data_IF_646822672848
#
_entry.id   IF_646822672848
#
_cell.length_a   1.000
_cell.length_b   1.000
_cell.length_c   1.000
_cell.angle_alpha   90.00
_cell.angle_beta   90.00
_cell.angle_gamma   90.00
#
_symmetry.space_group_name_H-M   'P 1'
#
loop_
_entity.id
_entity.type
_entity.pdbx_description
1 polymer ?
#
# COMPACT_ATOMS: atom_id res chain seq x y z
N UNK A 1 -11.75 -61.47 10.48
CA UNK A 1 -10.82 -60.69 9.16
C UNK A 1 -11.45 -60.63 7.74
N UNK A 2 -13.05 -59.75 8.18
CA UNK A 2 -13.40 -59.50 6.66
C UNK A 2 -13.43 -57.93 6.34
N UNK A 3 -13.37 -56.79 7.45
CA UNK A 3 -13.56 -55.61 7.52
C UNK A 3 -12.68 -54.61 6.83
N UNK A 4 -11.45 -55.35 6.68
CA UNK A 4 -10.19 -54.80 5.79
C UNK A 4 -10.33 -54.68 4.57
N UNK A 5 -11.29 -55.74 3.84
CA UNK A 5 -11.23 -55.78 2.25
C UNK A 5 -12.11 -54.78 1.82
N UNK A 6 -13.35 -54.96 2.32
CA UNK A 6 -14.36 -53.30 1.76
C UNK A 6 -13.63 -51.74 1.70
N UNK A 7 -13.34 -51.77 3.01
CA UNK A 7 -12.47 -50.28 3.01
C UNK A 7 -11.04 -50.01 2.03
N UNK A 8 -10.47 -51.30 1.39
CA UNK A 8 -9.27 -51.16 0.38
C UNK A 8 -10.22 -51.19 -0.47
N UNK A 9 -11.45 -52.18 -1.14
CA UNK A 9 -12.27 -51.25 -2.44
C UNK A 9 -12.97 -50.54 -2.43
N UNK A 10 -13.29 -49.87 -1.40
CA UNK A 10 -13.87 -48.46 -1.64
C UNK A 10 -12.79 -46.81 -1.75
N UNK A 11 -11.82 -47.13 -1.09
CA UNK A 11 -10.17 -46.28 -1.14
C UNK A 11 -10.06 -46.35 -2.62
N UNK A 12 -10.11 -48.02 -3.46
CA UNK A 12 -9.43 -48.03 -4.95
C UNK A 12 -10.74 -47.57 -6.22
N UNK A 13 -11.83 -47.43 -5.60
CA UNK A 13 -12.87 -46.63 -6.50
C UNK A 13 -12.92 -44.90 -6.48
N UNK A 14 -12.78 -44.59 -5.52
CA UNK A 14 -12.46 -43.40 -5.27
C UNK A 14 -11.13 -42.56 -5.63
N UNK A 15 -10.63 -43.29 -6.23
CA UNK A 15 -9.08 -43.02 -7.03
C UNK A 15 -9.04 -43.22 -7.89
N UNK A 16 -10.00 -43.84 -8.77
CA UNK A 16 -9.92 -44.14 -10.26
C UNK A 16 -11.11 -43.52 -10.92
N UNK A 17 -12.34 -42.55 -10.04
CA UNK A 17 -13.21 -41.65 -10.27
C UNK A 17 -12.40 -40.46 -10.09
N UNK A 18 -11.26 -39.79 -9.14
CA UNK A 18 -11.12 -39.17 -9.86
C UNK A 18 -9.32 -38.79 -10.23
N UNK A 19 -9.13 -39.81 -11.26
CA UNK A 19 -8.20 -40.13 -12.54
C UNK A 19 -8.91 -39.71 -13.80
N UNK A 20 -10.72 -40.12 -13.81
CA UNK A 20 -11.01 -40.75 -14.98
C UNK A 20 -11.91 -38.75 -15.18
N UNK A 21 -11.62 -37.78 -14.40
CA UNK A 21 -12.30 -36.67 -14.38
C UNK A 21 -11.19 -35.74 -14.75
N UNK A 22 -9.84 -35.90 -14.80
CA UNK A 22 -8.73 -35.29 -14.74
C UNK A 22 -8.90 -35.49 -17.01
N UNK A 23 -9.55 -36.54 -17.41
CA UNK A 23 -9.32 -36.67 -19.03
C UNK A 23 -10.61 -36.70 -19.28
N UNK A 24 -11.56 -35.72 -19.95
CA UNK A 24 -12.18 -35.33 -20.93
C UNK A 24 -13.18 -34.53 -20.13
N UNK A 25 -13.01 -32.60 -20.31
CA UNK A 25 -13.67 -32.01 -21.21
C UNK A 25 -13.06 -31.13 -21.76
N UNK A 26 -12.66 -31.27 -22.84
CA UNK A 26 -12.15 -30.44 -23.97
C UNK A 26 -13.63 -30.12 -24.50
N UNK A 27 -14.37 -28.72 -23.99
CA UNK A 27 -15.02 -27.54 -25.01
C UNK A 27 -13.85 -26.82 -25.81
N UNK A 28 -13.53 -27.05 -26.98
CA UNK A 28 -13.15 -25.88 -27.27
C UNK A 28 -14.41 -24.34 -27.48
N UNK A 29 -13.88 -23.40 -26.71
CA UNK A 29 -14.15 -22.20 -27.83
C UNK A 29 -12.98 -21.04 -26.77
N UNK A 30 -12.72 -20.95 -28.01
CA UNK A 30 -11.94 -19.83 -28.56
C UNK A 30 -11.52 -18.49 -27.12
N UNK A 31 -10.37 -18.26 -26.33
CA UNK A 31 -9.93 -17.24 -25.82
C UNK A 31 -8.60 -17.72 -25.38
N UNK A 32 -7.73 -18.08 -25.76
CA UNK A 32 -6.30 -18.17 -25.38
C UNK A 32 -5.16 -16.38 -24.73
N UNK A 33 -6.45 -15.55 -24.91
CA UNK A 33 -5.75 -14.48 -24.58
C UNK A 33 -6.07 -14.11 -23.00
N UNK A 34 -6.51 -14.68 -22.00
CA UNK A 34 -6.84 -14.61 -20.80
C UNK A 34 -5.90 -14.95 -19.41
N UNK A 35 -5.71 -16.38 -20.00
CA UNK A 35 -4.56 -16.91 -18.76
C UNK A 35 -3.40 -16.05 -18.57
N UNK A 36 -2.57 -15.78 -19.36
CA UNK A 36 -1.53 -15.09 -18.93
C UNK A 36 -1.20 -13.55 -18.52
N UNK A 37 -2.77 -13.21 -18.63
CA UNK A 37 -3.05 -11.76 -17.97
C UNK A 37 -3.26 -11.78 -16.78
N UNK A 38 -3.73 -12.92 -15.63
CA UNK A 38 -3.98 -12.78 -14.69
C UNK A 38 -2.77 -12.97 -13.63
N UNK A 39 -1.91 -13.79 -13.85
CA UNK A 39 -0.91 -14.25 -13.23
C UNK A 39 -0.06 -13.21 -13.51
N UNK A 40 0.41 -12.72 -14.58
CA UNK A 40 1.40 -11.43 -14.62
C UNK A 40 0.79 -9.74 -13.97
N UNK A 41 -0.75 -10.10 -13.69
CA UNK A 41 -0.91 -9.03 -12.55
C UNK A 41 -0.96 -9.11 -11.17
N UNK A 42 -1.14 -10.34 -10.58
CA UNK A 42 -1.09 -10.71 -9.50
C UNK A 42 0.67 -10.27 -8.85
N UNK A 43 1.50 -10.90 -9.73
CA UNK A 43 3.00 -10.09 -9.30
C UNK A 43 3.05 -8.35 -9.29
N UNK A 44 2.20 -8.12 -10.27
CA UNK A 44 2.72 -6.72 -10.25
C UNK A 44 2.15 -5.75 -9.08
N UNK A 45 1.16 -6.38 -8.39
CA UNK A 45 0.73 -5.65 -6.61
C UNK A 45 1.77 -5.84 -5.24
N UNK A 46 2.11 -7.14 -5.91
CA UNK A 46 3.14 -8.01 -4.86
C UNK A 46 4.40 -6.77 -5.02
N UNK A 47 5.20 -6.71 -6.72
CA UNK A 47 5.99 -5.70 -6.74
C UNK A 47 5.63 -4.33 -5.68
N UNK A 48 4.65 -3.82 -5.41
CA UNK A 48 4.31 -2.85 -4.90
C UNK A 48 4.80 -2.75 -3.52
N UNK A 49 4.27 -3.77 -2.86
CA UNK A 49 4.48 -3.63 -1.40
C UNK A 49 5.71 -4.19 -1.10
N UNK A 50 6.80 -4.88 -1.99
CA UNK A 50 7.96 -5.05 -1.90
C UNK A 50 8.73 -3.96 -2.62
N UNK A 51 8.15 -2.92 -3.74
CA UNK A 51 9.19 -2.15 -3.98
C UNK A 51 9.21 -0.77 -2.70
N UNK A 52 7.75 -0.62 -1.94
CA UNK A 52 7.53 0.28 -1.32
C UNK A 52 8.19 -0.12 0.58
N UNK A 53 8.00 -1.35 0.44
CA UNK A 53 9.09 -1.73 2.07
C UNK A 53 10.34 -2.01 1.18
N UNK A 54 11.64 -2.23 0.43
CA UNK A 54 12.69 -1.71 0.18
C UNK A 54 12.94 -0.56 0.30
N UNK A 55 11.87 0.67 -0.09
CA UNK A 55 12.14 1.70 0.46
C UNK A 55 12.40 2.43 1.49
N UNK A 56 11.70 1.57 2.55
CA UNK A 56 11.94 1.65 4.29
C UNK A 56 13.33 1.17 4.59
N UNK A 57 13.65 0.53 3.92
CA UNK A 57 15.03 0.04 4.09
C UNK A 57 16.17 -0.19 3.27
N UNK A 58 17.06 0.64 2.87
CA UNK A 58 18.17 0.55 1.93
C UNK A 58 18.91 -0.56 2.30
N UNK A 59 18.82 -1.54 1.20
CA UNK A 59 20.34 -2.11 1.60
C UNK A 59 21.11 -1.44 1.50
N UNK A 60 21.75 -1.45 2.74
CA UNK A 60 23.74 -0.77 2.69
C UNK A 60 24.33 -1.64 1.53
N UNK A 61 24.82 -1.13 0.39
CA UNK A 61 25.46 -1.72 -0.36
C UNK A 61 26.90 -2.67 0.23
N UNK A 62 26.83 -3.84 -0.09
CA UNK A 62 28.11 -4.99 0.81
C UNK A 62 29.38 -4.03 0.88
N UNK A 63 30.02 -3.03 1.38
CA UNK A 63 31.56 -3.17 1.43
C UNK A 63 32.39 -3.79 0.33
N UNK A 64 32.22 -3.24 -0.82
CA UNK A 64 32.89 -4.07 -1.86
C UNK A 64 34.63 -2.85 -1.79
N UNK A 65 35.66 -4.05 -1.56
CA UNK A 65 37.01 -3.22 -1.36
C UNK A 65 37.59 -2.86 -2.97
N UNK A 66 37.68 -2.02 -2.54
CA UNK A 66 38.72 -1.74 -3.39
C UNK A 66 39.67 -0.50 -2.76
N UNK A 67 40.92 -1.51 -2.96
CA UNK A 67 42.36 -0.98 -2.16
C UNK A 67 43.04 0.24 -3.56
N UNK A 68 43.02 1.96 -2.97
CA UNK A 68 43.46 2.13 -4.02
C UNK A 68 44.55 3.44 -3.25
N UNK A 69 45.80 2.74 -3.06
CA UNK A 69 47.24 3.96 -2.37
C UNK A 69 47.17 4.83 -2.80
N UNK A 70 46.98 6.36 -1.78
CA UNK A 70 47.71 7.11 -2.64
C UNK A 70 48.68 7.68 -1.46
N UNK A 71 49.72 8.16 -1.44
CA UNK A 71 50.75 8.71 -0.22
C UNK A 71 50.30 10.33 0.21
N UNK A 72 50.56 10.40 1.62
CA UNK A 72 50.63 11.60 2.12
C UNK A 72 51.69 12.60 1.48
N UNK A 73 51.16 13.89 0.86
CA UNK A 73 52.49 14.95 0.79
C UNK A 73 51.63 16.30 1.95
N UNK A 74 52.38 16.18 2.73
CA UNK A 74 52.34 17.51 3.99
C UNK A 74 52.67 18.70 3.42
N UNK A 75 51.95 19.97 3.61
CA UNK A 75 52.42 21.91 3.19
C UNK A 75 51.33 22.12 4.24
N UNK A 76 51.94 22.74 4.69
CA UNK A 76 51.23 23.65 6.14
C UNK A 76 51.52 25.10 5.32
N UNK A 77 50.37 25.63 5.65
CA UNK A 77 49.80 27.21 6.21
C UNK A 77 50.44 28.10 4.51
N UNK A 78 49.06 29.58 4.68
CA UNK A 78 48.96 30.18 4.46
C UNK A 78 47.44 30.97 5.04
N UNK A 79 47.52 31.60 5.96
CA UNK A 79 46.08 31.93 6.01
C UNK A 79 45.44 33.31 5.49
N UNK A 80 44.80 33.48 4.21
CA UNK A 80 43.63 34.77 3.94
C UNK A 80 43.74 35.09 2.85
N UNK A 81 42.64 34.53 1.94
CA UNK A 81 41.61 34.99 1.31
C UNK A 81 40.23 34.71 0.89
N UNK A 82 38.78 35.81 0.85
CA UNK A 82 38.15 35.18 1.13
C UNK A 82 36.81 34.39 1.50
N UNK A 83 36.13 35.21 2.71
CA UNK A 83 35.10 35.06 2.78
C UNK A 83 34.32 34.75 1.28
N UNK A 84 33.68 33.96 1.20
CA UNK A 84 32.65 33.13 0.42
C UNK A 84 31.27 34.27 0.24
N UNK A 85 31.41 35.96 0.18
CA UNK A 85 30.37 35.85 -0.44
C UNK A 85 29.75 35.52 -1.32
N UNK A 86 29.70 34.28 -1.70
CA UNK A 86 28.35 33.52 -2.71
C UNK A 86 27.19 34.50 -1.83
N UNK A 87 26.90 35.22 -3.12
CA UNK A 87 25.34 36.40 -3.10
C UNK A 87 24.25 35.38 -2.11
N UNK A 88 24.27 35.38 -1.57
CA UNK A 88 22.94 35.58 -0.81
C UNK A 88 21.83 35.06 -1.97
N UNK A 89 21.13 33.63 -2.62
CA UNK A 89 20.71 33.82 -3.59
C UNK A 89 19.06 34.07 -2.95
N UNK A 90 18.41 35.29 -3.44
CA UNK A 90 17.41 35.80 -2.71
C UNK A 90 16.20 34.62 -3.21
N UNK A 91 16.08 34.31 -2.35
CA UNK A 91 15.23 32.97 -2.69
C UNK A 91 13.53 33.83 -3.41
N UNK A 92 13.27 33.54 -4.59
CA UNK A 92 12.69 34.01 -5.08
C UNK A 92 11.03 33.72 -4.45
N UNK A 93 10.08 34.65 -3.89
CA UNK A 93 9.31 34.25 -3.26
C UNK A 93 7.95 33.59 -3.27
N UNK A 94 7.47 32.94 -4.72
CA UNK A 94 6.62 31.84 -5.49
C UNK A 94 7.59 30.55 -4.63
N UNK A 95 8.72 30.55 -5.14
CA UNK A 95 9.30 29.81 -4.69
C UNK A 95 9.58 29.36 -2.97
N UNK A 96 9.75 29.65 -2.20
CA UNK A 96 9.62 30.24 -1.36
C UNK A 96 8.25 29.61 -0.08
N UNK A 97 7.34 29.91 -1.32
CA UNK A 97 6.29 29.57 -0.80
C UNK A 97 5.09 28.33 -0.63
N UNK A 98 6.13 27.90 -2.26
CA UNK A 98 6.52 26.63 -3.00
C UNK A 98 6.44 25.83 -1.65
N UNK A 99 8.03 25.92 -1.39
CA UNK A 99 8.67 25.15 -0.52
C UNK A 99 7.90 25.03 1.02
N UNK A 100 7.24 25.87 1.22
CA UNK A 100 6.39 26.24 3.08
C UNK A 100 5.60 25.25 2.53
N UNK A 101 4.83 25.17 1.25
CA UNK A 101 3.44 24.13 1.48
C UNK A 101 3.78 23.06 1.40
N UNK A 102 4.78 22.89 0.65
CA UNK A 102 5.38 20.77 0.36
C UNK A 102 5.46 20.93 1.73
N UNK A 103 6.35 21.84 2.57
CA UNK A 103 6.41 21.12 4.37
C UNK A 103 5.34 21.37 5.08
N UNK A 104 4.70 22.23 5.42
CA UNK A 104 3.57 22.06 5.76
C UNK A 104 2.32 20.82 5.51
N UNK A 105 2.28 20.19 4.12
CA UNK A 105 1.73 19.20 3.96
C UNK A 105 2.56 18.11 4.69
N UNK A 106 3.96 17.58 4.13
CA UNK A 106 4.46 16.84 4.55
C UNK A 106 4.40 16.44 6.03
N UNK A 107 4.64 17.62 6.67
CA UNK A 107 4.33 17.67 8.48
C UNK A 107 3.30 17.12 9.31
N UNK A 108 2.14 18.07 8.73
CA UNK A 108 0.78 17.61 8.94
C UNK A 108 0.89 15.68 8.77
N UNK A 109 1.23 15.59 7.50
CA UNK A 109 0.81 13.81 7.32
C UNK A 109 1.77 13.26 8.42
N UNK A 110 2.73 13.59 8.83
CA UNK A 110 3.67 12.79 9.66
C UNK A 110 3.32 12.65 11.18
N UNK A 111 2.77 14.15 11.68
CA UNK A 111 2.44 14.58 12.92
C UNK A 111 0.91 13.84 13.16
N UNK A 112 0.23 13.74 11.99
CA UNK A 112 -1.35 12.76 12.25
C UNK A 112 -0.92 11.44 12.46
N UNK A 113 0.11 10.96 11.48
CA UNK A 113 0.72 9.00 11.93
C UNK A 113 1.05 9.23 13.07
N UNK A 114 1.68 10.20 13.93
CA UNK A 114 2.32 9.61 15.33
C UNK A 114 1.28 10.27 16.18
N UNK A 115 0.19 11.09 15.87
CA UNK A 115 -0.94 11.14 17.51
C UNK A 115 -1.50 9.80 17.09
N UNK A 116 -1.76 9.32 15.45
CA UNK A 116 -2.88 8.38 15.34
C UNK A 116 -1.91 7.11 15.82
N UNK A 117 -1.08 7.00 15.83
CA UNK A 117 0.37 5.52 16.54
C UNK A 117 -0.01 5.71 18.06
N UNK A 118 -0.04 6.87 18.33
CA UNK A 118 -0.51 7.03 19.84
C UNK A 118 -1.82 6.14 20.32
N UNK A 119 -2.68 6.13 19.73
CA UNK A 119 -4.30 5.95 19.91
C UNK A 119 -4.21 4.45 19.96
N UNK A 120 -3.43 3.65 19.59
CA UNK A 120 -3.16 1.95 19.78
C UNK A 120 -4.64 1.65 18.95
N UNK A 121 -5.25 0.25 19.54
CA UNK A 121 -6.19 -0.43 18.91
C UNK A 121 -6.81 -0.92 19.63
N UNK A 122 -8.39 -1.30 20.01
CA UNK A 122 -8.50 -2.34 20.95
C UNK A 122 -8.24 -3.80 20.33
N UNK A 123 -8.38 -4.73 21.35
CA UNK A 123 -7.78 -5.87 21.03
C UNK A 123 -8.83 -6.56 20.22
N UNK A 124 -10.37 -6.30 19.46
CA UNK A 124 -11.11 -6.53 18.88
C UNK A 124 -11.02 -6.16 16.97
N UNK A 125 -9.79 -5.40 16.97
CA UNK A 125 -9.46 -4.33 16.57
C UNK A 125 -10.35 -3.83 15.49
N UNK A 126 -11.13 -2.60 16.08
CA UNK A 126 -12.46 -2.55 15.77
C UNK A 126 -13.05 -2.91 15.18
N UNK A 127 -13.88 -4.13 16.29
CA UNK A 127 -13.99 -5.24 15.39
C UNK A 127 -14.10 -6.17 13.65
N UNK A 128 -12.78 -6.17 13.24
CA UNK A 128 -12.60 -6.41 12.32
C UNK A 128 -11.14 -7.55 12.31
N UNK A 129 -10.62 -7.97 13.79
CA UNK A 129 -9.77 -9.19 14.26
C UNK A 129 -10.24 -10.58 13.61
N UNK A 130 -11.60 -11.09 13.83
CA UNK A 130 -12.25 -12.62 13.73
C UNK A 130 -12.81 -12.85 12.81
N UNK A 131 -12.88 -11.68 11.56
CA UNK A 131 -13.76 -12.31 10.69
C UNK A 131 -12.97 -12.01 9.41
N UNK A 132 -11.84 -11.00 9.48
CA UNK A 132 -10.73 -10.21 8.34
C UNK A 132 -9.25 -9.99 8.92
N UNK A 133 -8.88 -9.69 9.80
CA UNK A 133 -7.32 -9.42 9.96
C UNK A 133 -7.07 -11.14 9.79
N UNK A 134 -7.36 -11.70 11.23
CA UNK A 134 -6.85 -13.13 11.15
C UNK A 134 -7.14 -14.01 10.32
N UNK A 135 -7.98 -13.50 9.32
CA UNK A 135 -8.42 -14.57 8.06
C UNK A 135 -7.83 -14.53 6.96
N UNK A 136 -6.98 -13.02 7.15
CA UNK A 136 -6.04 -12.36 5.49
C UNK A 136 -4.36 -12.64 6.14
N UNK A 137 -3.60 -12.63 4.83
CA UNK A 137 -2.79 -12.42 5.09
C UNK A 137 -2.14 -11.37 4.47
N UNK A 138 -1.24 -10.36 5.37
CA UNK A 138 -0.68 -8.78 4.33
C UNK A 138 -0.58 -9.02 2.73
N UNK A 139 0.81 -9.58 2.69
CA UNK A 139 1.25 -10.22 1.19
C UNK A 139 1.32 -11.69 1.20
N UNK A 140 1.80 -12.07 -0.10
CA UNK A 140 2.07 -13.17 -0.18
C UNK A 140 2.97 -14.14 0.06
N UNK A 141 4.13 -13.16 0.92
CA UNK A 141 5.12 -13.59 1.37
C UNK A 141 5.33 -13.89 3.39
N UNK A 142 4.31 -13.10 3.55
CA UNK A 142 3.85 -13.18 4.71
C UNK A 142 3.56 -14.48 5.78
N UNK A 143 4.03 -14.70 7.35
CA UNK A 143 4.06 -15.94 7.55
C UNK A 143 3.11 -16.25 8.51
N UNK A 144 2.70 -14.98 9.02
CA UNK A 144 1.12 -14.69 10.09
C UNK A 144 0.09 -13.61 9.39
N UNK A 145 -1.00 -13.89 10.13
CA UNK A 145 -2.28 -13.09 9.64
C UNK A 145 -2.10 -11.61 9.94
N UNK A 146 -3.04 -10.94 9.31
CA UNK A 146 -2.88 -9.20 9.74
C UNK A 146 -3.16 -8.62 11.07
N UNK A 147 -3.83 -9.80 11.86
CA UNK A 147 -3.78 -9.46 13.10
C UNK A 147 -3.07 -9.75 14.23
N UNK A 148 -1.84 -10.33 14.10
CA UNK A 148 -0.28 -9.97 14.57
C UNK A 148 -0.16 -8.75 14.91
N UNK A 149 0.68 -8.75 16.04
CA UNK A 149 1.48 -7.48 16.13
C UNK A 149 2.11 -7.29 15.66
N UNK A 150 2.83 -8.05 14.35
CA UNK A 150 3.68 -7.33 13.66
C UNK A 150 3.07 -6.44 12.46
N UNK A 151 1.73 -6.65 12.31
CA UNK A 151 1.46 -5.60 11.51
C UNK A 151 0.52 -4.53 12.20
N UNK A 152 0.98 -4.07 13.34
CA UNK A 152 0.25 -3.19 14.56
C UNK A 152 0.40 -1.66 13.59
N UNK A 153 1.46 -1.45 12.73
CA UNK A 153 2.01 -0.39 12.01
C UNK A 153 0.78 -0.31 10.62
N UNK A 154 0.78 -1.42 9.75
CA UNK A 154 0.16 -1.33 8.47
C UNK A 154 -1.10 -1.14 8.93
N UNK A 155 -1.93 -1.88 10.10
CA UNK A 155 -3.40 -1.64 11.08
C UNK A 155 -3.56 -0.18 10.75
N UNK A 156 -2.90 0.48 11.57
CA UNK A 156 -2.81 1.91 12.20
C UNK A 156 -2.86 2.61 10.62
N UNK A 157 -1.82 2.57 10.02
CA UNK A 157 -1.85 3.26 9.00
C UNK A 157 -3.70 2.80 7.72
N UNK A 158 -3.59 1.97 7.55
CA UNK A 158 -5.50 1.42 7.43
C UNK A 158 -6.53 2.30 8.07
N UNK A 159 -5.97 2.44 9.32
CA UNK A 159 -7.22 3.69 9.98
C UNK A 159 -7.08 4.44 9.57
N UNK A 160 -5.83 5.60 9.53
CA UNK A 160 -5.54 6.79 9.51
C UNK A 160 -5.87 7.08 7.85
N UNK A 161 -6.17 6.35 6.92
CA UNK A 161 -6.56 6.41 5.51
C UNK A 161 -7.89 6.63 5.36
N UNK A 162 -8.70 6.21 6.55
CA UNK A 162 -10.20 6.36 6.87
C UNK A 162 -10.12 7.82 8.29
N UNK A 163 -9.34 8.53 8.29
CA UNK A 163 -8.88 9.72 9.15
C UNK A 163 -9.41 9.44 10.81
N UNK A 164 -8.85 7.62 10.98
CA UNK A 164 -9.29 7.00 12.20
C UNK A 164 -10.69 7.49 12.96
N UNK A 165 -11.47 8.00 12.05
CA UNK A 165 -13.02 7.88 12.60
C UNK A 165 -13.19 6.72 13.01
N UNK A 166 -13.28 5.98 13.96
CA UNK A 166 -13.57 5.13 15.41
C UNK A 166 -14.73 4.36 14.88
N UNK A 167 -15.70 5.15 14.91
CA UNK A 167 -16.93 4.90 14.45
C UNK A 167 -17.23 4.60 13.23
N UNK A 168 -16.63 4.87 11.96
CA UNK A 168 -16.53 4.98 10.51
C UNK A 168 -15.82 3.45 10.64
N UNK A 169 -14.72 3.26 10.71
CA UNK A 169 -13.87 2.14 10.67
C UNK A 169 -15.04 1.07 11.45
N UNK A 170 -15.35 1.28 12.22
CA UNK A 170 -16.27 -0.48 12.98
C UNK A 170 -17.04 -0.10 11.70
N UNK A 171 -18.11 0.52 11.46
CA UNK A 171 -19.08 0.61 11.06
C UNK A 171 -18.85 -0.16 9.38
N UNK A 172 -17.98 0.62 8.39
CA UNK A 172 -17.25 -0.87 7.48
C UNK A 172 -16.33 -1.82 7.86
N UNK A 173 -15.77 -2.15 8.95
CA UNK A 173 -15.46 -3.67 9.15
C UNK A 173 -16.77 -4.53 9.86
N UNK A 174 -17.42 -4.17 10.05
CA UNK A 174 -18.90 -4.95 10.42
C UNK A 174 -19.29 -5.34 8.34
N UNK A 175 -19.70 -4.51 7.94
CA UNK A 175 -19.96 -4.60 6.41
C UNK A 175 -19.10 -5.70 6.12
N UNK A 176 -18.00 -5.23 5.86
CA UNK A 176 -17.09 -6.32 5.41
C UNK A 176 -16.56 -7.93 5.91
N UNK A 177 -16.86 -7.47 7.71
CA UNK A 177 -16.95 -9.04 7.92
C UNK A 177 -17.64 -9.96 7.45
N UNK A 178 -19.03 -10.01 6.90
CA UNK A 178 -20.13 -10.15 6.35
C UNK A 178 -19.73 -10.78 4.70
N UNK A 179 -18.81 -10.20 3.70
CA UNK A 179 -18.52 -10.69 2.92
C UNK A 179 -16.79 -11.53 3.30
N UNK A 180 -16.32 -11.06 4.27
CA UNK A 180 -14.98 -12.05 4.56
C UNK A 180 -15.41 -13.34 4.88
N UNK A 181 -16.70 -13.93 5.93
CA UNK A 181 -17.24 -14.80 6.33
C UNK A 181 -17.14 -15.71 5.03
N UNK A 182 -17.25 -15.41 3.78
CA UNK A 182 -17.22 -15.94 2.47
C UNK A 182 -15.49 -16.08 1.76
N UNK A 183 -14.98 -17.23 1.80
CA UNK A 183 -13.46 -17.26 1.04
C UNK A 183 -13.81 -16.55 -0.36
N UNK A 184 -14.56 -16.67 -0.87
CA UNK A 184 -15.07 -16.33 -2.19
C UNK A 184 -15.25 -14.67 -2.47
N UNK A 185 -15.32 -14.12 -1.52
CA UNK A 185 -15.22 -12.38 -1.29
C UNK A 185 -14.29 -11.99 -0.40
N UNK A 186 -13.81 -12.81 0.65
CA UNK A 186 -12.35 -12.38 1.14
C UNK A 186 -11.19 -11.70 0.48
N UNK A 187 -10.75 -12.22 -0.54
CA UNK A 187 -10.12 -11.88 -1.70
C UNK A 187 -10.24 -10.44 -1.76
N UNK A 188 -12.04 -10.17 -2.59
CA UNK A 188 -12.16 -8.30 -2.60
C UNK A 188 -11.96 -7.66 -1.55
N UNK A 189 -12.19 -8.47 -0.16
CA UNK A 189 -12.13 -7.48 1.33
C UNK A 189 -10.60 -6.84 1.28
N UNK A 190 -9.82 -7.97 1.40
CA UNK A 190 -8.26 -7.71 1.27
C UNK A 190 -7.71 -6.69 0.20
N UNK A 191 -8.49 -7.07 -1.34
CA UNK A 191 -7.72 -6.16 -1.90
C UNK A 191 -7.76 -4.69 -1.62
N UNK A 192 -9.95 -4.81 -1.21
CA UNK A 192 -9.83 -3.01 -0.65
C UNK A 192 -9.15 -2.16 -0.15
N UNK A 193 -8.97 -2.97 1.40
CA UNK A 193 -8.09 -2.72 1.99
C UNK A 193 -6.63 -2.47 2.35
N UNK A 194 -5.98 -3.37 1.57
CA UNK A 194 -4.81 -3.48 1.55
C UNK A 194 -4.36 -2.65 0.69
N UNK A 195 -4.99 -2.86 -0.78
CA UNK A 195 -4.14 -2.03 -1.81
C UNK A 195 -4.99 -1.10 -2.51
N UNK A 196 -5.91 -0.36 -1.73
CA UNK A 196 -6.55 0.32 -1.85
C UNK A 196 -6.30 1.33 -0.60
N UNK A 197 -6.78 1.37 0.52
CA UNK A 197 -7.05 1.82 1.58
C UNK A 197 -5.46 2.24 2.17
N UNK A 198 -4.99 1.58 2.48
CA UNK A 198 -3.80 0.84 3.68
C UNK A 198 -2.79 2.01 2.23
N UNK A 199 -2.39 1.59 0.87
CA UNK A 199 -1.53 1.42 -0.21
C UNK A 199 -1.47 2.66 -0.51
N UNK A 200 -2.48 3.83 -0.16
CA UNK A 200 -2.90 5.18 -0.28
C UNK A 200 -2.45 6.12 0.78
N UNK A 201 -2.19 5.41 1.39
CA UNK A 201 -1.96 6.27 2.87
C UNK A 201 -0.33 6.08 3.47
N UNK A 202 0.50 4.72 2.99
CA UNK A 202 1.65 4.43 3.03
C UNK A 202 2.33 5.22 2.17
N UNK A 203 2.07 5.37 0.73
CA UNK A 203 2.47 6.35 -0.16
C UNK A 203 2.49 7.72 0.27
N UNK A 204 1.17 8.39 1.27
CA UNK A 204 1.08 10.05 1.89
C UNK A 204 2.31 9.91 2.44
N UNK A 205 2.50 9.24 3.25
CA UNK A 205 3.66 8.56 4.14
C UNK A 205 4.78 9.00 4.17
N UNK A 206 5.21 7.90 3.43
CA UNK A 206 6.39 7.76 2.79
C UNK A 206 7.32 8.87 2.14
N UNK A 207 6.33 9.54 1.32
CA UNK A 207 6.95 10.57 0.63
C UNK A 207 7.10 11.88 1.25
N UNK A 208 6.29 12.20 2.15
CA UNK A 208 6.16 12.72 3.31
C UNK A 208 7.41 12.69 3.77
N UNK A 209 8.17 11.48 4.49
CA UNK A 209 9.05 11.03 5.11
C UNK A 209 10.75 11.79 4.38
N UNK A 210 10.32 10.88 3.10
CA UNK A 210 11.52 11.50 1.57
C UNK A 210 11.26 12.91 1.90
N UNK A 211 10.68 13.81 1.62
CA UNK A 211 10.55 15.41 1.72
C UNK A 211 11.44 15.77 2.81
N UNK A 212 10.54 15.35 4.28
CA UNK A 212 11.30 15.92 5.35
C UNK A 212 12.92 15.52 5.59
N UNK A 213 13.22 14.59 5.31
CA UNK A 213 14.85 13.97 5.12
C UNK A 213 15.41 14.86 4.21
N UNK A 214 15.50 15.68 3.65
CA UNK A 214 15.96 16.70 2.74
C UNK A 214 15.39 18.09 3.11
N UNK A 215 14.75 18.24 3.67
CA UNK A 215 14.28 19.67 4.05
C UNK A 215 14.83 20.75 3.66
N UNK A 216 15.87 21.11 4.29
CA UNK A 216 16.90 21.88 4.45
C UNK A 216 17.62 22.33 2.89
N UNK A 217 17.68 21.33 1.89
CA UNK A 217 17.99 21.32 0.72
C UNK A 217 17.03 22.15 -0.29
N UNK A 218 15.43 21.52 -0.03
CA UNK A 218 14.82 21.97 -1.09
C UNK A 218 14.96 23.04 -1.75
N UNK A 219 15.46 23.92 -1.56
CA UNK A 219 15.66 25.32 -2.04
C UNK A 219 16.47 25.32 -3.24
N UNK A 220 17.03 24.23 -3.35
CA UNK A 220 18.42 23.37 -4.22
C UNK A 220 17.70 23.23 -5.46
N UNK A 221 16.37 22.33 -5.26
CA UNK A 221 15.61 22.07 -6.66
C UNK A 221 14.94 23.62 -7.80
N UNK A 222 14.77 23.27 -8.36
CA UNK A 222 14.83 24.23 -9.83
C UNK A 222 12.97 23.66 -9.16
N UNK A 223 12.06 25.17 -10.14
CA UNK A 223 10.50 25.18 -9.46
C UNK A 223 9.85 24.23 -10.21
N UNK A 224 9.87 23.81 -11.23
CA UNK A 224 9.24 23.00 -12.08
C UNK A 224 9.23 21.23 -11.30
N UNK A 225 10.15 21.28 -10.03
CA UNK A 225 10.45 19.84 -9.79
C UNK A 225 9.74 19.97 -8.37
N UNK A 226 9.57 21.12 -8.06
CA UNK A 226 8.92 21.49 -6.60
C UNK A 226 7.05 21.53 -6.92
N UNK A 227 7.03 22.06 -8.44
CA UNK A 227 5.87 22.01 -8.44
C UNK A 227 4.86 20.56 -8.94
N UNK A 228 6.11 19.86 -9.26
CA UNK A 228 5.76 18.56 -9.21
C UNK A 228 5.58 17.76 -7.96
N UNK A 229 6.76 17.83 -7.18
CA UNK A 229 6.31 17.49 -5.41
C UNK A 229 4.79 17.80 -4.93
N UNK A 230 4.94 19.26 -5.43
CA UNK A 230 3.06 19.68 -4.60
C UNK A 230 2.07 18.96 -5.34
N UNK A 231 2.30 19.19 -6.74
CA UNK A 231 0.75 18.35 -7.08
C UNK A 231 1.18 16.96 -7.03
N UNK A 232 1.77 16.06 -6.57
CA UNK A 232 1.83 15.00 -6.30
C UNK A 232 0.87 14.38 -5.01
N UNK A 233 1.51 15.53 -3.94
CA UNK A 233 0.21 15.30 -2.76
C UNK A 233 -0.81 15.91 -3.23
N UNK A 234 -1.20 16.50 -4.67
CA UNK A 234 -2.90 16.75 -3.98
C UNK A 234 -3.55 15.84 -5.33
N UNK A 235 -2.71 14.87 -6.21
CA UNK A 235 -2.84 13.70 -6.06
C UNK A 235 -3.50 12.37 -5.79
N UNK A 236 -2.34 12.10 -4.49
CA UNK A 236 -2.46 11.51 -3.68
C UNK A 236 -4.28 12.05 -2.30
N UNK A 237 -4.08 13.13 -2.31
CA UNK A 237 -5.18 13.56 -1.69
C UNK A 237 -6.31 13.26 -2.11
N UNK A 238 -6.85 12.71 -3.29
CA UNK A 238 -7.91 12.80 -4.02
C UNK A 238 -8.01 11.26 -4.51
N UNK A 239 -7.12 10.66 -4.30
CA UNK A 239 -7.51 9.18 -3.80
C UNK A 239 -7.43 8.91 -2.79
N UNK A 240 -7.51 9.71 -1.32
CA UNK A 240 -7.74 9.44 0.10
C UNK A 240 -8.95 9.48 -0.07
N UNK A 241 -9.52 10.76 -0.73
CA UNK A 241 -10.64 11.63 -0.65
C UNK A 241 -11.93 10.82 -1.39
N UNK A 242 -11.35 10.01 -2.38
CA UNK A 242 -12.38 8.95 -3.22
C UNK A 242 -12.42 7.59 -2.48
N UNK A 243 -11.62 7.31 -1.55
CA UNK A 243 -11.38 5.79 -0.54
C UNK A 243 -12.50 6.44 0.25
N UNK A 244 -12.54 7.78 1.11
CA UNK A 244 -13.37 8.35 1.77
C UNK A 244 -14.81 8.13 1.20
N UNK A 245 -14.96 8.58 0.06
CA UNK A 245 -16.26 8.98 -0.19
C UNK A 245 -17.23 7.40 -0.37
N UNK A 246 -16.41 6.74 -0.82
CA UNK A 246 -16.82 5.50 -1.58
C UNK A 246 -16.98 4.56 -0.63
N UNK A 247 -16.34 4.98 0.94
CA UNK A 247 -16.12 3.97 1.97
C UNK A 247 -18.06 4.31 2.88
N UNK A 248 -18.18 5.77 2.78
CA UNK A 248 -18.98 6.32 3.11
C UNK A 248 -20.60 5.79 2.35
N UNK A 249 -20.42 5.73 1.19
CA UNK A 249 -21.72 6.01 -0.01
C UNK A 249 -21.52 4.23 0.59
N UNK A 250 -20.94 3.17 0.48
CA UNK A 250 -20.71 2.05 0.80
C UNK A 250 -21.55 1.71 2.23
N UNK A 251 -21.28 2.24 3.29
CA UNK A 251 -21.74 2.25 4.80
C UNK A 251 -23.60 2.91 4.46
N UNK A 252 -23.91 3.90 4.00
CA UNK A 252 -25.18 4.19 3.40
C UNK A 252 -25.56 3.54 2.85
N UNK A 253 -25.40 3.44 1.81
CA UNK A 253 -25.86 1.99 0.66
C UNK A 253 -26.60 0.66 1.82
N UNK A 254 -25.46 0.30 2.78
CA UNK A 254 -25.85 -0.86 3.47
C UNK A 254 -26.97 -0.88 4.45
N UNK A 255 -26.28 0.67 5.17
CA UNK A 255 -28.06 1.19 6.10
C UNK A 255 -29.61 1.10 5.72
N UNK A 256 -29.55 1.91 3.90
CA UNK A 256 -30.85 2.12 3.55
C UNK A 256 -31.44 0.88 2.97
N UNK A 257 -30.44 -0.19 2.16
CA UNK A 257 -30.99 -1.16 1.68
C UNK A 257 -31.06 -2.44 2.71
N UNK A 258 -32.43 -3.30 2.54
CA UNK A 258 -32.03 -4.02 3.17
C UNK A 258 -31.57 -5.47 2.96
N UNK A 259 -31.56 -5.39 1.28
CA UNK A 259 -31.18 -6.30 0.45
C UNK A 259 -29.90 -6.81 0.82
N UNK A 260 -29.07 -5.81 0.98
CA UNK A 260 -27.61 -5.44 1.00
C UNK A 260 -26.98 -5.98 2.38
N UNK A 261 -27.98 -6.20 3.15
CA UNK A 261 -27.98 -6.56 4.85
C UNK A 261 -27.83 -7.98 4.92
N UNK A 262 -28.78 -8.80 3.85
CA UNK A 262 -29.41 -10.61 3.69
C UNK A 262 -28.89 -10.92 2.66
N UNK A 263 -28.30 -10.60 1.65
CA UNK A 263 -27.66 -11.35 0.63
C UNK A 263 -26.55 -10.51 0.02
N UNK A 264 -25.14 -11.15 0.51
CA UNK A 264 -23.99 -11.36 0.86
C UNK A 264 -23.76 -11.10 -0.99
N UNK A 265 -24.04 -11.65 -2.30
CA UNK A 265 -23.77 -11.93 -3.35
C UNK A 265 -23.86 -10.14 -3.97
N UNK A 266 -25.37 -9.78 -3.45
CA UNK A 266 -25.62 -7.85 -3.80
C UNK A 266 -24.35 -6.94 -3.27
N UNK A 267 -24.18 -7.25 -1.75
CA UNK A 267 -23.16 -6.61 -1.24
C UNK A 267 -21.66 -6.62 -1.96
N UNK A 268 -21.57 -8.53 -2.21
CA UNK A 268 -20.34 -8.13 -2.81
C UNK A 268 -20.48 -7.44 -4.49
N UNK A 269 -21.39 -7.55 -4.70
CA UNK A 269 -21.08 -6.72 -6.40
C UNK A 269 -21.59 -5.19 -6.01
N UNK A 270 -22.07 -4.67 -5.02
CA UNK A 270 -21.94 -3.19 -4.50
C UNK A 270 -20.48 -3.23 -4.12
N UNK A 271 -19.98 -3.70 -3.12
CA UNK A 271 -18.14 -3.19 -2.88
C UNK A 271 -17.54 -2.98 -4.24
N UNK A 272 -18.05 -4.51 -5.31
CA UNK A 272 -16.80 -4.62 -6.71
C UNK A 272 -17.41 -3.32 -7.44
N UNK A 273 -18.28 -2.38 -7.41
CA UNK A 273 -18.49 -1.66 -8.47
C UNK A 273 -18.10 -0.67 -8.02
N UNK A 274 -17.75 -0.51 -6.68
CA UNK A 274 -16.86 1.47 -5.78
C UNK A 274 -14.88 0.74 -6.09
N UNK A 275 -14.69 -1.13 -6.12
CA UNK A 275 -13.44 -1.06 -6.56
C UNK A 275 -13.34 -2.63 -7.59
N UNK A 276 -13.07 -1.88 -8.74
CA UNK A 276 -13.57 -2.83 -9.96
C UNK A 276 -11.43 -3.17 -10.08
N UNK A 277 -11.16 -3.98 -10.92
CA UNK A 277 -9.99 -4.31 -10.81
C UNK A 277 -9.15 -3.72 -11.91
N UNK A 278 -9.57 -2.77 -12.66
CA UNK A 278 -8.95 -1.81 -13.38
C UNK A 278 -8.62 -1.02 -12.53
N UNK A 279 -9.67 0.09 -11.34
CA UNK A 279 -9.27 0.83 -10.27
C UNK A 279 -8.15 0.68 -9.48
N UNK A 280 -8.14 -0.85 -9.40
CA UNK A 280 -7.02 -0.95 -8.61
C UNK A 280 -5.84 -1.21 -9.12
N UNK A 281 -5.65 -1.70 -10.26
CA UNK A 281 -4.40 -1.49 -11.36
C UNK A 281 -3.79 -0.49 -11.39
N UNK A 282 -5.07 0.46 -11.68
CA UNK A 282 -4.84 2.05 -12.04
C UNK A 282 -4.12 2.78 -10.35
N UNK A 283 -4.90 2.37 -9.57
CA UNK A 283 -3.90 3.58 -8.36
C UNK A 283 -3.03 2.84 -8.10
N UNK A 284 -2.68 1.67 -8.35
CA UNK A 284 -1.41 0.70 -8.25
C UNK A 284 -0.17 1.73 -8.98
N UNK A 285 -0.60 1.97 -10.09
CA UNK A 285 0.24 2.16 -11.04
C UNK A 285 0.43 3.98 -10.92
N UNK A 286 -0.41 4.73 -10.30
CA UNK A 286 -0.53 6.32 -10.14
C UNK A 286 0.96 6.56 -8.51
N UNK A 287 0.47 5.22 -7.52
CA UNK A 287 1.43 5.27 -6.56
C UNK A 287 2.40 5.15 -6.90
N UNK A 288 3.36 3.54 -7.72
CA UNK A 288 4.22 3.50 -8.01
C UNK A 288 5.22 4.36 -8.63
N UNK A 289 4.71 5.66 -9.42
CA UNK A 289 5.15 6.62 -10.58
C UNK A 289 4.86 8.22 -9.52
N UNK A 290 4.46 8.25 -8.52
CA UNK A 290 4.64 9.35 -7.79
C UNK A 290 5.56 9.07 -6.71
N UNK A 291 6.17 7.64 -5.79
CA UNK A 291 7.28 7.49 -5.22
C UNK A 291 8.14 7.35 -6.04
N UNK A 292 8.15 6.72 -7.32
CA UNK A 292 9.35 6.90 -8.18
C UNK A 292 9.93 8.33 -8.55
N UNK A 293 9.03 9.32 -8.79
CA UNK A 293 9.06 10.37 -9.69
C UNK A 293 9.48 11.37 -8.33
N UNK A 294 9.77 11.12 -6.79
CA UNK A 294 9.83 11.99 -5.75
C UNK A 294 11.09 11.21 -5.69
N UNK A 295 11.17 9.95 -5.79
CA UNK A 295 12.47 9.51 -5.48
C UNK A 295 13.80 10.42 -6.49
N UNK A 296 13.39 10.20 -7.63
CA UNK A 296 14.13 11.11 -8.60
C UNK A 296 14.69 12.24 -8.57
N UNK A 297 13.23 13.47 -7.92
CA UNK A 297 13.40 14.64 -7.90
C UNK A 297 14.45 14.89 -6.61
N UNK A 298 14.22 14.15 -5.70
CA UNK A 298 14.81 14.16 -4.47
C UNK A 298 16.14 13.62 -4.21
N UNK A 299 16.70 12.72 -5.10
CA UNK A 299 18.22 12.02 -5.92
C UNK A 299 19.15 13.26 -5.50
N UNK A 300 19.43 14.29 -6.23
CA UNK A 300 20.39 15.17 -6.39
C UNK A 300 20.56 15.68 -5.07
N UNK A 301 19.99 15.57 -4.04
CA UNK A 301 19.82 16.30 -2.53
C UNK A 301 19.96 15.54 -1.58
N UNK A 302 19.75 14.33 -1.78
CA UNK A 302 20.12 13.36 -1.00
C UNK A 302 21.31 13.58 -0.12
#
# INVERSE_FOLDING_TARGET
MKNNKLIAIFLLHVLTVLILISCSLEVKDSNESKKHKKEKRKGKVENLLVAINNLKNPTKPAAGKNKANSKASKQKNNPNANANNAPKKILDPEVAKLIQKILDRSENIIQISEMDSSRGEPNDQFGMRAEIFSKIFFNANSTVHFDSHEYTEERRMLYTSLNFNEGKIFNLGQILSKLSQDSNYRGLVKETLINRGFSIQLAMEEISAKILNVKDKLQQLNKPNLETLYNDFEKLTSLKEKWLKDTDDLIDEYNTNPDLQTDVSKLNDTLRSKNSRAQFANIHDIILDLVNTTTNILAPIQ
#
